data_IF_942704505409
#
_entry.id   IF_942704505409
#
_cell.length_a   1.000
_cell.length_b   1.000
_cell.length_c   1.000
_cell.angle_alpha   90.00
_cell.angle_beta   90.00
_cell.angle_gamma   90.00
#
_symmetry.space_group_name_H-M   'P 1'
#
loop_
_entity.id
_entity.type
_entity.pdbx_description
1 polymer ?
#
# COMPACT_ATOMS: atom_id res chain seq x y z
N UNK A 1 55.02 39.92 67.29
CA UNK A 1 53.73 40.63 66.46
C UNK A 1 53.20 38.56 65.47
N UNK A 2 52.43 38.20 66.14
CA UNK A 2 52.01 37.24 64.97
C UNK A 2 50.81 36.89 64.51
N UNK A 3 50.42 37.08 63.13
CA UNK A 3 49.30 37.23 62.13
C UNK A 3 49.12 35.46 62.30
N UNK A 4 47.57 35.01 62.74
CA UNK A 4 46.95 34.26 62.78
C UNK A 4 46.48 34.10 61.18
N UNK A 5 46.62 32.89 60.50
CA UNK A 5 45.66 32.58 59.33
C UNK A 5 44.65 31.53 59.97
N UNK A 6 43.31 31.88 59.59
CA UNK A 6 42.15 31.16 59.87
C UNK A 6 41.89 30.71 58.66
N UNK A 7 42.17 29.08 58.38
CA UNK A 7 41.41 28.25 56.77
C UNK A 7 39.69 28.28 57.04
N UNK A 8 39.38 28.66 55.92
CA UNK A 8 38.16 28.29 55.49
C UNK A 8 38.13 26.97 54.73
N UNK A 9 37.39 25.83 55.37
CA UNK A 9 36.84 25.00 54.84
C UNK A 9 35.35 24.99 54.02
N UNK A 10 35.35 25.21 52.27
CA UNK A 10 34.39 24.87 51.66
C UNK A 10 33.90 23.55 51.57
N UNK A 11 32.60 23.81 52.71
CA UNK A 11 32.02 22.28 51.72
C UNK A 11 31.27 21.92 50.64
N UNK A 12 31.70 21.18 49.76
CA UNK A 12 30.68 21.54 48.50
C UNK A 12 29.51 20.00 48.76
N UNK A 13 28.47 20.93 48.08
CA UNK A 13 27.38 20.46 48.21
C UNK A 13 27.35 19.33 47.28
N UNK A 14 27.42 17.97 46.54
CA UNK A 14 27.03 16.98 44.84
C UNK A 14 25.65 17.23 45.41
N UNK A 15 25.05 17.81 44.07
CA UNK A 15 23.51 17.57 43.90
C UNK A 15 23.54 16.94 42.47
N UNK A 16 23.56 15.31 42.93
CA UNK A 16 23.06 14.83 41.97
C UNK A 16 21.99 14.92 41.24
N UNK A 17 22.17 15.24 39.89
CA UNK A 17 21.39 15.47 39.10
C UNK A 17 20.64 14.26 38.72
N UNK A 18 19.38 13.76 38.94
CA UNK A 18 18.88 12.72 38.14
C UNK A 18 17.92 13.07 37.02
N UNK A 19 18.58 12.47 35.91
CA UNK A 19 18.14 12.59 34.80
C UNK A 19 16.92 11.64 34.25
N UNK A 20 16.59 12.52 34.17
CA UNK A 20 14.93 12.17 33.40
C UNK A 20 15.31 11.67 32.12
N UNK A 21 15.65 10.41 31.20
CA UNK A 21 15.79 10.37 30.13
C UNK A 21 14.31 10.11 29.62
N UNK A 22 14.25 11.50 29.53
CA UNK A 22 12.69 11.62 28.13
C UNK A 22 13.31 10.35 27.33
N UNK A 23 12.07 9.41 27.10
CA UNK A 23 11.97 8.42 26.01
C UNK A 23 11.02 9.03 24.83
N UNK A 24 12.27 9.67 23.97
CA UNK A 24 11.68 9.70 22.91
C UNK A 24 10.64 8.94 22.27
N UNK A 25 9.64 8.66 22.46
CA UNK A 25 8.61 8.00 21.29
C UNK A 25 9.11 8.61 20.10
N UNK A 26 9.60 7.20 19.29
CA UNK A 26 9.71 7.94 18.04
C UNK A 26 8.30 7.91 17.26
N UNK A 27 7.73 9.30 17.18
CA UNK A 27 6.39 9.27 16.44
C UNK A 27 6.71 8.52 14.62
N UNK A 28 5.88 7.26 14.70
CA UNK A 28 6.05 6.66 13.74
C UNK A 28 5.18 7.32 12.31
N UNK A 29 6.50 7.41 11.55
CA UNK A 29 5.89 8.30 10.18
C UNK A 29 4.55 7.83 9.88
N UNK A 30 3.59 8.52 9.80
CA UNK A 30 2.37 8.24 9.46
C UNK A 30 2.11 8.13 7.96
N UNK A 31 2.15 7.04 7.01
CA UNK A 31 2.14 7.45 5.58
C UNK A 31 1.11 7.70 5.42
N UNK A 32 0.76 9.03 4.63
CA UNK A 32 -0.75 9.50 3.75
C UNK A 32 -1.69 8.99 3.05
N UNK A 33 -2.64 8.96 3.02
CA UNK A 33 -3.62 8.59 2.22
C UNK A 33 -4.71 9.18 1.75
N UNK A 34 -5.35 9.24 0.39
CA UNK A 34 -5.90 9.72 0.28
C UNK A 34 -8.16 9.85 0.73
N UNK A 35 -8.84 10.05 0.90
CA UNK A 35 -10.24 9.50 1.52
C UNK A 35 -11.10 9.77 -0.36
N UNK A 36 -10.85 8.40 -0.55
CA UNK A 36 -12.02 8.24 -2.10
C UNK A 36 -13.71 8.69 -1.96
N UNK A 37 -14.25 9.23 -2.80
CA UNK A 37 -15.70 9.40 -3.09
C UNK A 37 -16.25 8.45 -3.68
N UNK A 38 -17.70 7.73 -3.66
CA UNK A 38 -18.13 6.26 -3.83
C UNK A 38 -18.09 6.30 -5.25
N UNK A 39 -17.64 7.11 -6.33
CA UNK A 39 -17.12 7.14 -7.70
C UNK A 39 -15.57 6.92 -8.04
N UNK A 40 -14.74 7.14 -6.76
CA UNK A 40 -13.22 6.87 -7.23
C UNK A 40 -12.66 7.80 -7.81
N UNK A 41 -13.13 8.87 -7.47
CA UNK A 41 -12.85 10.16 -8.99
C UNK A 41 -11.34 10.22 -8.73
N UNK A 42 -10.66 10.54 -7.55
CA UNK A 42 -9.21 10.67 -7.02
C UNK A 42 -8.16 9.59 -8.21
N UNK A 43 -8.61 8.64 -7.52
CA UNK A 43 -8.18 7.40 -8.23
C UNK A 43 -7.74 7.02 -10.04
N UNK A 44 -9.46 7.22 -9.97
CA UNK A 44 -9.18 7.50 -11.77
C UNK A 44 -8.60 8.61 -12.53
N UNK A 45 -8.44 9.96 -11.63
CA UNK A 45 -7.61 10.52 -12.04
C UNK A 45 -5.93 10.57 -11.92
N UNK A 46 -5.36 9.93 -10.90
CA UNK A 46 -3.94 9.40 -10.73
C UNK A 46 -3.73 7.85 -11.32
N UNK A 47 -4.60 7.09 -11.76
CA UNK A 47 -4.56 5.82 -12.78
C UNK A 47 -4.07 6.48 -13.98
N UNK A 48 -5.32 7.28 -14.07
CA UNK A 48 -5.41 8.00 -16.15
C UNK A 48 -3.68 8.71 -15.68
N UNK A 49 -3.49 9.19 -15.06
CA UNK A 49 -2.29 10.31 -15.27
C UNK A 49 -0.99 9.20 -15.44
N UNK A 50 -0.88 7.85 -15.49
CA UNK A 50 -0.04 7.01 -15.17
C UNK A 50 -0.37 6.24 -16.72
N UNK A 51 -0.97 6.62 -17.34
CA UNK A 51 -0.67 5.47 -18.62
C UNK A 51 0.41 5.88 -19.63
N UNK A 52 1.04 4.49 -19.99
CA UNK A 52 1.93 4.26 -20.29
C UNK A 52 3.46 3.41 -19.27
N UNK A 53 2.74 3.23 -18.03
CA UNK A 53 3.84 2.74 -16.76
C UNK A 53 2.73 1.33 -16.19
N UNK A 54 3.38 0.42 -16.40
CA UNK A 54 2.51 -0.95 -15.67
C UNK A 54 1.96 -0.23 -13.79
N UNK A 55 0.60 -0.65 -13.94
CA UNK A 55 -0.19 -0.31 -12.58
C UNK A 55 -0.99 -1.22 -12.10
N UNK A 56 -0.51 -0.85 -10.75
CA UNK A 56 -0.96 -2.34 -9.86
C UNK A 56 -2.19 -1.56 -8.90
N UNK A 57 -3.02 -2.34 -8.96
CA UNK A 57 -4.25 -2.11 -7.70
C UNK A 57 -4.58 -3.25 -7.52
N UNK A 58 -4.57 -2.90 -5.68
CA UNK A 58 -5.17 -3.79 -4.49
C UNK A 58 -6.05 -3.21 -3.59
N UNK A 59 -7.23 -4.13 -3.67
CA UNK A 59 -8.03 -3.78 -2.99
C UNK A 59 -8.02 -4.62 -1.45
N UNK A 60 -8.06 -4.07 -0.38
CA UNK A 60 -8.05 -4.58 0.84
C UNK A 60 -8.48 -4.14 2.03
N UNK A 61 -8.87 -5.09 2.75
CA UNK A 61 -9.22 -4.72 4.10
C UNK A 61 -7.74 -4.06 5.27
N UNK A 62 -7.94 -2.91 6.02
CA UNK A 62 -6.58 -2.23 6.17
C UNK A 62 -6.69 -3.41 8.01
N UNK A 63 -7.39 -4.37 8.18
CA UNK A 63 -7.33 -4.86 9.33
C UNK A 63 -7.47 -6.37 9.30
N UNK A 64 -7.68 -6.94 8.14
CA UNK A 64 -7.78 -8.28 7.84
C UNK A 64 -6.20 -8.87 7.44
N UNK A 65 -6.15 -10.02 8.49
CA UNK A 65 -4.91 -10.43 8.56
C UNK A 65 -4.84 -11.40 7.38
N UNK A 66 -5.29 -11.77 6.06
CA UNK A 66 -4.86 -12.18 4.66
C UNK A 66 -4.57 -11.01 3.83
N UNK A 67 -4.87 -9.99 3.81
CA UNK A 67 -4.75 -8.69 3.30
C UNK A 67 -3.64 -8.41 3.63
N UNK A 68 -3.01 -7.97 4.79
CA UNK A 68 -1.57 -7.60 5.69
C UNK A 68 -0.60 -8.30 5.13
N UNK A 69 -1.24 -9.99 5.48
CA UNK A 69 -0.22 -11.16 4.77
C UNK A 69 0.48 -10.48 3.29
N UNK A 70 -0.88 -10.78 2.18
CA UNK A 70 -0.73 -10.36 0.83
C UNK A 70 0.09 -9.19 0.53
N UNK A 71 -0.18 -7.59 1.14
CA UNK A 71 0.62 -6.71 1.56
C UNK A 71 1.85 -6.94 1.28
N UNK A 72 2.19 -7.67 2.62
CA UNK A 72 3.80 -7.76 2.86
C UNK A 72 4.56 -8.82 1.86
N UNK A 73 3.69 -10.01 1.22
CA UNK A 73 4.48 -10.99 0.46
C UNK A 73 4.89 -9.61 -0.95
N UNK A 74 3.74 -8.78 -1.14
CA UNK A 74 3.77 -8.08 -2.40
C UNK A 74 4.91 -6.81 -1.94
N UNK A 75 5.20 -6.66 -0.93
CA UNK A 75 6.75 -5.84 -0.40
C UNK A 75 7.65 -6.24 -0.52
N UNK A 76 7.86 -8.02 -0.09
CA UNK A 76 8.97 -8.72 -0.45
C UNK A 76 9.66 -9.10 -1.32
N UNK A 77 8.18 -9.97 -2.32
CA UNK A 77 8.61 -10.17 -3.52
C UNK A 77 8.55 -9.61 -4.98
N UNK A 78 7.95 -8.29 -4.57
CA UNK A 78 8.02 -6.93 -5.60
C UNK A 78 8.38 -5.20 -5.51
N UNK A 79 8.22 -5.11 -4.31
CA UNK A 79 7.98 -3.54 -4.38
C UNK A 79 8.89 -3.16 -3.33
N UNK A 80 10.04 -4.04 -2.58
CA UNK A 80 11.11 -3.84 -2.00
C UNK A 80 12.14 -3.25 -2.59
N UNK A 81 13.04 -1.97 -2.56
CA UNK A 81 14.20 -1.63 -3.29
C UNK A 81 13.50 -1.03 -4.95
N UNK A 82 12.41 -1.38 -5.48
CA UNK A 82 11.85 -0.76 -7.14
C UNK A 82 11.96 0.67 -6.63
N UNK A 83 12.74 0.99 -7.50
CA UNK A 83 12.80 2.94 -8.07
C UNK A 83 12.24 2.87 -9.03
N UNK A 84 11.74 1.40 -10.23
CA UNK A 84 11.36 1.71 -11.81
C UNK A 84 9.96 2.88 -11.52
N UNK A 85 10.45 3.99 -12.61
CA UNK A 85 9.46 4.97 -12.80
C UNK A 85 8.20 4.13 -13.56
N UNK A 86 8.26 3.21 -13.91
CA UNK A 86 7.44 3.16 -14.81
C UNK A 86 6.44 1.80 -14.50
N UNK A 87 6.80 1.21 -13.39
CA UNK A 87 5.67 0.99 -11.92
C UNK A 87 4.35 2.10 -10.96
N UNK A 88 3.51 1.46 -11.08
CA UNK A 88 2.49 2.21 -10.22
C UNK A 88 1.65 1.40 -9.63
N UNK A 89 1.77 1.40 -7.76
CA UNK A 89 1.05 1.06 -7.40
C UNK A 89 0.28 1.74 -6.58
N UNK A 90 -1.64 1.71 -6.64
CA UNK A 90 -2.60 2.18 -5.83
C UNK A 90 -3.08 0.79 -4.92
N UNK A 91 -3.28 1.21 -3.65
CA UNK A 91 -3.73 0.21 -2.96
C UNK A 91 -5.25 1.38 -2.47
N UNK A 92 -6.00 0.77 -2.60
CA UNK A 92 -7.74 0.90 -1.76
C UNK A 92 -8.04 0.70 -0.83
N UNK A 93 -7.90 0.81 0.85
CA UNK A 93 -8.74 0.30 1.70
C UNK A 93 -10.06 0.52 2.03
N UNK A 94 -10.53 -0.68 2.43
CA UNK A 94 -12.24 -0.79 2.41
C UNK A 94 -12.39 -1.35 3.87
N UNK A 95 -13.76 -0.65 4.46
CA UNK A 95 -14.74 -1.38 5.50
C UNK A 95 -14.91 -2.93 5.30
N UNK A 96 -14.40 -3.93 5.03
CA UNK A 96 -15.38 -5.38 5.04
C UNK A 96 -15.68 -6.22 6.47
N UNK A 97 -14.76 -5.99 6.78
CA UNK A 97 -15.05 -7.06 7.98
C UNK A 97 -15.05 -5.36 8.93
N UNK A 98 -16.03 -6.71 10.20
CA UNK A 98 -16.60 -6.07 11.43
C UNK A 98 -17.86 -5.59 10.95
N UNK A 99 -18.40 -6.13 9.41
CA UNK A 99 -19.83 -5.40 8.83
C UNK A 99 -20.62 -6.78 9.04
N UNK A 100 -22.12 -6.28 8.73
CA UNK A 100 -23.15 -7.52 9.02
C UNK A 100 -22.48 -8.60 8.01
N UNK A 101 -22.35 -8.19 6.98
CA UNK A 101 -21.55 -9.65 6.07
C UNK A 101 -20.75 -10.40 6.81
N UNK A 102 -19.31 -9.95 7.17
CA UNK A 102 -18.08 -10.25 6.95
C UNK A 102 -17.80 -10.17 8.25
N UNK A 103 -17.31 -11.37 9.19
CA UNK A 103 -16.99 -11.38 10.05
C UNK A 103 -17.49 -10.48 11.29
N UNK A 104 -19.07 -10.13 11.86
CA UNK A 104 -19.79 -9.44 12.11
C UNK A 104 -19.33 -8.80 13.78
N UNK A 105 -18.60 -9.91 14.70
CA UNK A 105 -17.86 -9.79 15.63
C UNK A 105 -16.64 -9.39 15.83
N UNK A 106 -15.54 -9.50 14.60
CA UNK A 106 -14.96 -8.16 14.46
C UNK A 106 -15.52 -6.86 14.92
N UNK A 107 -14.74 -5.68 15.29
CA UNK A 107 -14.59 -4.45 14.91
C UNK A 107 -14.64 -3.84 13.77
N UNK A 108 -15.16 -3.01 12.84
CA UNK A 108 -15.34 -2.34 11.57
C UNK A 108 -13.89 -1.62 11.77
N UNK A 109 -13.33 -1.80 10.67
CA UNK A 109 -12.32 -1.34 10.30
C UNK A 109 -12.55 0.29 9.54
N UNK A 110 -11.74 0.97 9.94
CA UNK A 110 -11.54 2.65 9.88
C UNK A 110 -10.18 3.58 9.03
N UNK A 111 -10.74 4.83 8.80
CA UNK A 111 -9.34 5.19 8.03
C UNK A 111 -8.05 5.41 8.92
N UNK A 112 -8.55 5.48 10.23
CA UNK A 112 -7.00 5.19 11.24
C UNK A 112 -6.74 3.98 10.85
N UNK A 113 -7.11 2.90 10.79
CA UNK A 113 -6.25 1.48 10.91
C UNK A 113 -5.24 1.99 9.27
N UNK A 114 -5.53 2.57 8.83
CA UNK A 114 -4.93 2.55 7.29
C UNK A 114 -3.52 3.13 7.09
N UNK A 115 -2.96 3.73 7.93
CA UNK A 115 -1.89 4.29 8.45
C UNK A 115 -0.64 3.08 8.71
N UNK A 116 -1.46 2.08 9.53
CA UNK A 116 -0.69 1.33 9.63
C UNK A 116 -0.64 0.04 8.98
N UNK A 117 -1.36 -0.13 8.43
CA UNK A 117 -1.57 -1.23 7.22
C UNK A 117 -0.52 -0.77 5.91
N UNK A 118 -0.64 0.57 5.90
CA UNK A 118 0.31 1.73 4.49
C UNK A 118 1.96 0.80 4.51
N UNK A 119 1.97 1.23 5.95
CA UNK A 119 3.55 0.82 6.66
C UNK A 119 4.24 -0.43 5.87
N UNK A 120 3.14 -1.41 5.34
CA UNK A 120 3.80 -2.89 5.02
C UNK A 120 4.30 -2.51 3.06
N UNK A 121 3.52 -1.27 2.88
CA UNK A 121 4.11 -0.97 1.20
C UNK A 121 4.24 0.47 1.14
N UNK A 122 5.45 1.15 2.06
CA UNK A 122 6.22 1.89 1.86
C UNK A 122 7.26 2.24 0.98
N UNK A 123 6.83 2.99 -0.28
CA UNK A 123 7.46 3.04 -1.47
C UNK A 123 7.19 4.24 -1.91
N UNK A 124 8.22 5.28 -2.82
CA UNK A 124 7.67 6.19 -4.02
C UNK A 124 6.34 6.02 -4.59
N UNK A 125 6.67 4.42 -5.28
CA UNK A 125 5.88 3.99 -6.41
C UNK A 125 4.43 4.10 -5.83
N UNK A 126 4.12 3.73 -4.49
CA UNK A 126 2.92 3.25 -3.76
C UNK A 126 2.19 4.74 -3.30
N UNK A 127 0.74 4.01 -4.02
CA UNK A 127 -0.46 5.56 -3.03
C UNK A 127 -1.48 5.00 -2.77
N UNK A 128 -1.75 5.11 -1.61
CA UNK A 128 -2.84 4.75 -0.87
C UNK A 128 -4.01 5.52 -0.58
N UNK A 129 -5.61 5.34 -0.81
CA UNK A 129 -6.66 5.40 -0.47
C UNK A 129 -7.48 4.65 0.66
N UNK A 130 -8.40 5.89 1.22
CA UNK A 130 -9.26 5.06 2.09
C UNK A 130 -11.05 5.74 1.42
N UNK A 131 -11.65 4.05 1.00
CA UNK A 131 -13.03 4.40 0.56
C UNK A 131 -13.72 3.74 1.94
N UNK A 132 -14.34 5.29 2.49
CA UNK A 132 -14.98 4.33 3.93
C UNK A 132 -16.72 3.76 3.43
N UNK A 133 -17.01 3.82 2.08
CA UNK A 133 -18.40 3.43 2.04
C UNK A 133 -18.31 2.12 1.54
N UNK A 134 -16.75 1.86 1.06
CA UNK A 134 -17.02 -0.07 0.40
C UNK A 134 -17.50 0.23 -1.42
N UNK A 135 -17.80 1.65 -1.92
CA UNK A 135 -18.36 1.69 -3.13
C UNK A 135 -17.57 0.53 -4.17
N UNK A 136 -15.97 1.32 -3.73
CA UNK A 136 -15.16 0.82 -5.05
C UNK A 136 -15.26 -0.43 -5.28
N UNK A 137 -15.44 -1.49 -4.22
CA UNK A 137 -15.72 -3.34 -4.02
C UNK A 137 -16.30 -3.41 -5.03
N UNK A 138 -17.22 -2.84 -4.86
CA UNK A 138 -18.47 -3.13 -6.04
C UNK A 138 -18.65 -2.81 -7.02
N UNK A 139 -18.02 -1.34 -7.38
CA UNK A 139 -17.96 -0.79 -8.89
C UNK A 139 -16.46 -1.94 -9.83
N UNK A 140 -15.59 -2.14 -8.74
CA UNK A 140 -14.52 -3.20 -9.45
C UNK A 140 -15.40 -4.69 -9.79
N UNK A 141 -15.69 -5.01 -8.62
CA UNK A 141 -16.42 -6.41 -8.59
C UNK A 141 -17.91 -6.43 -10.11
N UNK A 142 -18.63 -5.42 -10.31
CA UNK A 142 -18.77 -5.88 -11.78
C UNK A 142 -18.26 -5.13 -13.12
N UNK A 143 -17.29 -4.43 -12.81
CA UNK A 143 -15.94 -4.13 -14.35
C UNK A 143 -15.26 -5.30 -14.44
N UNK A 144 -14.75 -5.89 -13.67
CA UNK A 144 -13.97 -7.59 -14.03
C UNK A 144 -15.32 -8.44 -13.92
N UNK A 145 -16.66 -8.44 -13.86
CA UNK A 145 -17.31 -9.94 -13.35
C UNK A 145 -16.96 -10.64 -12.88
N UNK A 146 -16.28 -10.46 -11.77
CA UNK A 146 -16.15 -11.09 -10.39
C UNK A 146 -16.88 -11.77 -9.77
N UNK A 147 -16.99 -13.10 -10.34
CA UNK A 147 -18.41 -14.14 -9.75
C UNK A 147 -17.87 -15.52 -8.91
N UNK A 148 -18.82 -15.86 -8.88
CA UNK A 148 -18.90 -17.61 -7.99
C UNK A 148 -19.83 -18.18 -9.16
N UNK A 149 -19.99 -19.18 -10.21
CA UNK A 149 -20.87 -18.85 -10.45
C UNK A 149 -21.97 -17.66 -11.58
N UNK A 150 -23.14 -17.73 -10.87
CA UNK A 150 -24.00 -16.55 -11.39
C UNK A 150 -23.92 -15.38 -9.72
N UNK A 151 -23.06 -15.82 -8.96
CA UNK A 151 -23.35 -14.96 -7.67
C UNK A 151 -22.57 -13.74 -8.17
N UNK A 152 -22.76 -12.67 -7.97
CA UNK A 152 -21.72 -11.85 -7.72
C UNK A 152 -20.80 -11.63 -6.61
N UNK A 153 -19.62 -11.62 -6.21
CA UNK A 153 -18.58 -11.23 -5.29
C UNK A 153 -17.72 -10.28 -5.03
N UNK A 154 -18.17 -9.80 -3.91
CA UNK A 154 -17.48 -8.31 -3.32
C UNK A 154 -16.05 -8.71 -3.51
N UNK A 155 -15.63 -7.58 -5.08
CA UNK A 155 -14.26 -7.17 -4.83
C UNK A 155 -12.90 -6.53 -3.87
N UNK A 156 -12.86 -7.59 -2.54
CA UNK A 156 -11.56 -7.14 -1.52
C UNK A 156 -10.59 -8.65 -1.71
N UNK A 157 -9.75 -8.37 -0.69
CA UNK A 157 -8.62 -9.20 -1.26
C UNK A 157 -8.01 -9.26 -2.28
N UNK A 158 -8.15 -8.38 -3.44
CA UNK A 158 -8.03 -9.02 -4.70
C UNK A 158 -6.85 -7.77 -5.46
N UNK A 159 -6.12 -8.64 -6.28
CA UNK A 159 -4.18 -7.99 -7.05
C UNK A 159 -4.85 -8.14 -8.73
N UNK A 160 -4.66 -6.74 -8.96
CA UNK A 160 -5.04 -6.59 -10.07
C UNK A 160 -3.40 -6.14 -10.79
N UNK A 161 -3.36 -6.52 -12.45
CA UNK A 161 -2.59 -5.83 -13.12
C UNK A 161 -2.99 -5.46 -14.29
N UNK A 162 -2.26 -3.80 -14.85
CA UNK A 162 -2.93 -3.04 -15.86
C UNK A 162 -1.75 -2.84 -16.48
N UNK A 163 -1.63 -3.19 -17.69
CA UNK A 163 -1.01 -2.99 -18.76
C UNK A 163 -1.02 -1.57 -19.15
N UNK A 164 0.16 -1.06 -19.63
CA UNK A 164 0.97 0.91 -20.09
C UNK A 164 -0.38 1.43 -21.05
N UNK A 165 -0.86 0.56 -21.47
CA UNK A 165 -2.31 1.09 -22.65
C UNK A 165 -3.61 0.94 -21.55
N UNK A 166 -3.96 0.64 -20.49
CA UNK A 166 -4.89 0.57 -20.25
C UNK A 166 -5.36 2.53 -19.68
N UNK A 167 -6.80 2.03 -20.00
CA UNK A 167 -7.38 3.94 -19.55
C UNK A 167 -8.57 3.31 -18.95
N UNK A 168 -9.14 4.16 -17.79
CA UNK A 168 -10.13 4.08 -17.11
C UNK A 168 -10.92 5.31 -17.54
N UNK A 169 -12.24 4.46 -18.24
CA UNK A 169 -13.37 5.36 -18.86
C UNK A 169 -14.59 5.61 -18.70
N UNK A 170 -14.92 6.46 -18.13
CA UNK A 170 -16.50 6.75 -17.20
C UNK A 170 -16.43 6.50 -15.80
N UNK A 171 -17.42 5.63 -15.06
CA UNK A 171 -17.45 5.05 -13.81
C UNK A 171 -16.64 3.80 -13.59
N UNK A 172 -16.33 2.70 -14.44
CA UNK A 172 -16.22 1.41 -14.32
C UNK A 172 -14.39 1.79 -14.50
N UNK A 173 -13.98 0.74 -13.70
CA UNK A 173 -12.34 0.41 -13.40
C UNK A 173 -11.78 -0.57 -14.98
N UNK A 174 -11.11 -0.34 -15.99
CA UNK A 174 -11.02 -1.40 -16.97
C UNK A 174 -10.30 -2.25 -16.43
N UNK A 175 -10.57 -3.59 -17.23
CA UNK A 175 -10.61 -4.97 -17.21
C UNK A 175 -8.91 -4.82 -16.81
N UNK A 176 -8.14 -5.82 -16.31
CA UNK A 176 -7.19 -6.26 -15.63
C UNK A 176 -6.79 -6.90 -16.75
N UNK A 177 -5.16 -7.13 -17.11
CA UNK A 177 -4.29 -8.46 -17.67
C UNK A 177 -3.91 -9.29 -17.03
N UNK A 178 -4.49 -9.04 -15.30
CA UNK A 178 -4.36 -10.06 -14.74
C UNK A 178 -4.96 -9.92 -12.98
N UNK A 179 -6.15 -10.73 -12.77
CA UNK A 179 -6.58 -10.68 -11.11
C UNK A 179 -6.05 -11.81 -10.83
N UNK A 180 -5.44 -11.84 -9.33
CA UNK A 180 -5.54 -12.92 -8.37
C UNK A 180 -6.33 -12.24 -7.31
N UNK A 181 -6.58 -13.29 -6.32
CA UNK A 181 -7.42 -13.04 -5.20
C UNK A 181 -7.07 -13.83 -4.22
N UNK A 182 -6.90 -13.45 -2.63
CA UNK A 182 -7.45 -14.40 -1.37
C UNK A 182 -8.93 -14.71 -1.05
N UNK A 183 -10.02 -14.78 -2.08
CA UNK A 183 -11.19 -14.78 -1.21
C UNK A 183 -11.56 -16.40 -1.21
N UNK A 184 -12.58 -16.29 -0.51
CA UNK A 184 -12.42 -18.19 0.31
C UNK A 184 -13.90 -18.65 -0.65
N UNK A 185 -14.63 -17.19 -1.15
CA UNK A 185 -15.52 -17.76 -2.04
C UNK A 185 -15.30 -17.95 -3.51
N UNK A 186 -13.81 -17.55 -3.63
CA UNK A 186 -13.34 -18.19 -5.17
C UNK A 186 -12.41 -19.19 -5.47
N UNK A 187 -12.75 -19.80 -4.26
CA UNK A 187 -11.46 -20.87 -4.07
C UNK A 187 -11.81 -22.39 -5.04
N UNK A 188 -10.99 -22.93 -5.83
CA UNK A 188 -10.72 -23.32 -6.43
C UNK A 188 -11.37 -22.93 -8.03
N UNK A 189 -12.03 -21.37 -8.31
CA UNK A 189 -11.77 -20.96 -9.61
C UNK A 189 -10.73 -20.79 -10.75
N UNK A 190 -10.90 -20.96 -11.65
CA UNK A 190 -10.24 -21.58 -12.98
C UNK A 190 -9.95 -19.93 -13.66
N UNK A 191 -10.49 -19.16 -13.69
CA UNK A 191 -10.88 -17.90 -14.20
C UNK A 191 -9.94 -16.68 -13.25
N UNK A 192 -10.10 -17.27 -12.14
CA UNK A 192 -9.49 -16.34 -10.81
C UNK A 192 -8.52 -17.07 -10.03
N UNK A 193 -7.18 -16.49 -10.61
CA UNK A 193 -6.08 -17.66 -9.58
C UNK A 193 -6.15 -17.26 -7.87
N UNK A 194 -5.46 -17.88 -7.71
CA UNK A 194 -5.37 -17.77 -5.93
C UNK A 194 -3.82 -17.11 -6.05
N UNK A 195 -3.93 -15.74 -4.79
CA UNK A 195 -2.44 -15.22 -4.61
C UNK A 195 -1.52 -15.89 -5.06
N UNK A 196 -0.19 -16.08 -5.86
CA UNK A 196 0.91 -16.51 -5.53
C UNK A 196 1.79 -15.13 -5.77
N UNK A 197 2.19 -14.68 -4.82
CA UNK A 197 2.77 -12.87 -5.23
C UNK A 197 4.15 -12.95 -5.90
N UNK A 198 4.73 -14.46 -5.91
CA UNK A 198 6.22 -14.55 -6.61
C UNK A 198 5.85 -15.09 -8.54
N UNK A 199 4.30 -15.52 -8.84
CA UNK A 199 3.65 -15.70 -9.64
C UNK A 199 3.46 -13.78 -10.83
N UNK A 200 2.65 -13.30 -9.42
CA UNK A 200 2.11 -12.05 -9.80
C UNK A 200 3.48 -11.27 -10.00
N UNK A 201 4.54 -11.32 -9.43
CA UNK A 201 5.35 -10.49 -9.37
C UNK A 201 6.06 -10.87 -11.16
N UNK A 202 6.81 -12.20 -11.37
CA UNK A 202 7.10 -12.23 -12.51
C UNK A 202 6.19 -11.46 -13.72
N UNK A 203 5.10 -11.41 -13.43
CA UNK A 203 4.16 -11.20 -14.71
C UNK A 203 4.42 -9.54 -14.72
N UNK A 204 4.27 -9.07 -13.54
CA UNK A 204 4.58 -7.69 -14.07
C UNK A 204 6.34 -6.90 -14.36
N UNK A 205 7.28 -7.94 -13.92
CA UNK A 205 8.72 -7.97 -14.78
C UNK A 205 8.43 -8.10 -16.17
N UNK A 206 7.88 -9.26 -16.68
CA UNK A 206 7.46 -8.95 -18.04
C UNK A 206 7.25 -7.96 -18.73
N UNK A 207 5.81 -7.56 -18.20
CA UNK A 207 5.31 -6.14 -18.66
C UNK A 207 6.62 -4.92 -18.85
N UNK A 208 6.97 -5.04 -17.63
CA UNK A 208 8.00 -3.96 -17.29
C UNK A 208 8.88 -3.95 -18.76
N UNK A 209 9.61 -5.60 -19.16
CA UNK A 209 10.77 -5.60 -20.06
C UNK A 209 10.47 -5.39 -21.31
N UNK A 210 9.03 -5.38 -21.58
CA UNK A 210 8.30 -4.81 -23.12
C UNK A 210 8.41 -3.00 -23.08
N UNK A 211 8.23 -2.57 -21.72
CA UNK A 211 8.26 -1.06 -22.15
C UNK A 211 9.47 -0.35 -22.60
N UNK A 212 9.80 0.91 -23.08
CA UNK A 212 11.02 1.53 -23.88
C UNK A 212 12.28 1.66 -21.95
N UNK A 213 12.95 1.89 -22.21
CA UNK A 213 14.00 2.26 -20.50
C UNK A 213 13.47 3.60 -19.96
N UNK A 214 13.20 3.77 -18.91
CA UNK A 214 12.58 4.82 -18.38
C UNK A 214 14.06 6.38 -18.85
N UNK A 215 13.72 7.25 -18.59
CA UNK A 215 14.66 8.38 -19.13
C UNK A 215 15.78 8.28 -18.51
N UNK A 216 15.97 8.12 -17.22
CA UNK A 216 16.44 7.98 -16.50
C UNK A 216 17.76 7.34 -16.92
N UNK A 217 17.17 5.89 -17.24
CA UNK A 217 17.70 4.72 -17.65
C UNK A 217 18.63 5.21 -19.05
N UNK A 218 17.43 5.50 -19.96
CA UNK A 218 18.64 6.05 -20.93
C UNK A 218 19.21 7.20 -21.03
N UNK A 219 19.18 8.05 -20.28
CA UNK A 219 20.46 9.13 -20.04
C UNK A 219 21.70 8.22 -19.63
N UNK A 220 21.77 7.56 -18.46
CA UNK A 220 22.49 6.56 -18.34
C UNK A 220 23.54 6.00 -19.46
N UNK A 221 22.71 5.30 -19.74
CA UNK A 221 22.97 4.67 -21.28
C UNK A 221 24.02 5.40 -22.34
N UNK A 222 23.38 6.80 -22.52
CA UNK A 222 24.18 7.34 -23.86
C UNK A 222 25.57 8.06 -22.88
N UNK A 223 25.58 8.04 -21.45
CA UNK A 223 27.03 8.87 -20.94
C UNK A 223 27.90 7.21 -20.63
N UNK A 224 27.25 6.61 -20.77
CA UNK A 224 28.38 5.25 -20.65
C UNK A 224 28.64 4.91 -22.53
N UNK A 225 28.20 6.00 -23.27
CA UNK A 225 28.51 5.53 -24.68
C UNK A 225 29.41 6.85 -25.33
N UNK A 226 29.77 7.56 -24.51
CA UNK A 226 31.05 8.74 -24.55
C UNK A 226 31.67 8.52 -24.02
#
# INVERSE_FOLDING_TARGET
>A
MRIHQAALMASGLLVAGAGCTQGQSSAGVSVPYTVLDDQASQLRADFNGRIGSVRLLFVVDPICPGCLRGLADMNRDLLRGTTDARLRTFVVHEPVLGVARYAPWLRPSGGKDVPKAAQLLQNSNVQHYWNPTGAFGHLLSQAVELKNGEKQVYAWDVWLIYGPEAKWVGTEPPRPRLLMHQLGALRGSTEFPHLDSRVFAQQVQTLLAQLPPSAGAAALANQARQ
#
